data_IF_941344892327
#
_entry.id   IF_941344892327
#
_cell.length_a   1.000
_cell.length_b   1.000
_cell.length_c   1.000
_cell.angle_alpha   90.00
_cell.angle_beta   90.00
_cell.angle_gamma   90.00
#
_symmetry.space_group_name_H-M   'P 1'
#
loop_
_entity.id
_entity.type
_entity.pdbx_description
1 polymer ?
#
# COMPACT_ATOMS: atom_id res chain seq x y z
N UNK A 1 22.99 -40.55 8.83
CA UNK A 1 22.61 -39.95 7.77
C UNK A 1 21.99 -38.36 8.48
N UNK A 2 22.93 -37.94 7.84
CA UNK A 2 22.86 -36.17 8.90
C UNK A 2 22.30 -35.16 7.15
N UNK A 3 21.28 -34.98 7.62
CA UNK A 3 20.79 -33.53 6.83
C UNK A 3 21.75 -32.79 6.93
N UNK A 4 21.81 -32.38 5.17
CA UNK A 4 22.74 -30.83 5.62
C UNK A 4 21.87 -29.57 5.65
N UNK A 5 22.97 -28.75 6.38
CA UNK A 5 22.32 -27.54 6.87
C UNK A 5 21.80 -26.81 5.67
N UNK A 6 20.71 -26.15 6.01
CA UNK A 6 19.74 -25.27 4.92
C UNK A 6 20.59 -23.50 4.96
N UNK A 7 22.09 -23.73 4.32
CA UNK A 7 22.25 -22.24 4.44
C UNK A 7 22.33 -21.48 3.09
N UNK A 8 20.75 -21.49 2.92
CA UNK A 8 20.89 -20.63 1.61
C UNK A 8 20.53 -19.56 1.29
N UNK A 9 20.70 -18.94 2.64
CA UNK A 9 20.70 -16.75 2.40
C UNK A 9 22.09 -16.86 1.94
N UNK A 10 22.02 -15.54 0.73
CA UNK A 10 23.68 -15.65 0.59
C UNK A 10 23.57 -13.95 1.17
N UNK A 11 24.63 -13.57 1.63
CA UNK A 11 25.42 -12.49 2.24
C UNK A 11 25.26 -11.52 2.23
N UNK A 12 24.87 -11.30 0.63
CA UNK A 12 24.87 -10.17 -0.69
C UNK A 12 23.14 -9.73 -0.59
N UNK A 13 22.35 -9.86 0.11
CA UNK A 13 21.33 -9.36 -0.46
C UNK A 13 20.84 -8.26 0.90
N UNK A 14 21.78 -8.40 1.57
CA UNK A 14 21.27 -7.27 3.14
C UNK A 14 22.10 -5.69 1.84
N UNK A 15 22.48 -5.69 1.14
CA UNK A 15 22.95 -4.60 0.45
C UNK A 15 21.96 -3.56 -0.22
N UNK A 16 21.33 -4.66 -0.88
CA UNK A 16 19.90 -4.41 -1.94
C UNK A 16 18.68 -3.69 -0.91
N UNK A 17 18.56 -4.42 0.01
CA UNK A 17 17.79 -4.39 0.67
C UNK A 17 17.66 -3.32 1.46
N UNK A 18 19.03 -2.40 2.36
CA UNK A 18 19.40 -1.28 3.12
C UNK A 18 19.56 -0.32 1.53
N UNK A 19 19.83 -0.41 0.15
CA UNK A 19 19.86 0.67 -0.47
C UNK A 19 18.64 1.31 -1.20
N UNK A 20 17.53 -0.29 -1.23
CA UNK A 20 16.42 0.44 -1.36
C UNK A 20 15.51 1.23 -0.59
N UNK A 21 15.93 0.82 1.15
CA UNK A 21 15.28 1.79 2.20
C UNK A 21 16.02 2.55 1.95
N UNK A 22 16.82 2.85 2.24
CA UNK A 22 17.46 4.52 1.73
C UNK A 22 17.14 5.04 0.33
N UNK A 23 17.30 4.46 -0.43
CA UNK A 23 16.23 5.21 -1.71
C UNK A 23 14.95 6.25 -1.14
N UNK A 24 13.97 4.95 -0.43
CA UNK A 24 12.71 5.08 -0.30
C UNK A 24 12.68 5.72 0.33
N UNK A 25 13.49 6.39 1.61
CA UNK A 25 13.24 7.53 2.45
C UNK A 25 13.71 8.80 1.93
N UNK A 26 14.46 8.96 1.12
CA UNK A 26 15.26 10.04 0.33
C UNK A 26 13.73 10.77 -0.43
N UNK A 27 13.28 9.68 -1.44
CA UNK A 27 12.26 10.14 -2.18
C UNK A 27 11.31 10.20 -1.41
N UNK A 28 10.73 9.72 -0.39
CA UNK A 28 9.76 9.97 0.06
C UNK A 28 9.86 11.76 1.31
N UNK A 29 10.78 11.62 1.69
CA UNK A 29 11.13 13.14 2.06
C UNK A 29 11.05 14.12 1.21
N UNK A 30 11.29 13.92 -0.37
CA UNK A 30 11.48 14.70 -1.04
C UNK A 30 9.66 15.13 -1.45
N UNK A 31 8.94 13.82 -1.79
CA UNK A 31 7.43 13.85 -2.20
C UNK A 31 6.34 14.53 -1.17
N UNK A 32 7.31 14.30 0.64
CA UNK A 32 6.46 14.96 1.61
C UNK A 32 6.49 16.37 1.37
N UNK A 33 8.05 17.08 0.72
CA UNK A 33 7.96 18.66 0.98
C UNK A 33 6.92 19.38 -0.13
N UNK A 34 7.18 18.51 -1.54
CA UNK A 34 6.54 18.74 -2.43
C UNK A 34 4.81 19.05 -1.98
N UNK A 35 4.30 17.81 -1.75
CA UNK A 35 3.11 17.76 -1.14
C UNK A 35 2.61 18.79 -0.41
N UNK A 36 3.75 19.40 0.43
CA UNK A 36 3.44 19.87 1.70
C UNK A 36 3.20 21.33 1.21
N UNK A 37 4.09 21.92 0.10
CA UNK A 37 4.06 23.26 -0.36
C UNK A 37 2.80 23.14 -1.29
N UNK A 38 2.16 22.20 -2.11
CA UNK A 38 1.19 22.13 -3.00
C UNK A 38 0.38 22.28 -1.75
N UNK A 39 0.02 21.61 -0.78
CA UNK A 39 -1.28 21.89 0.27
C UNK A 39 -1.46 23.11 0.47
N UNK A 40 -0.24 23.94 1.16
CA UNK A 40 -0.06 25.07 1.45
C UNK A 40 -0.26 26.36 0.58
N UNK A 41 0.21 25.99 -0.81
CA UNK A 41 -0.01 27.17 -1.64
C UNK A 41 -1.89 26.62 -2.07
N UNK A 42 -2.39 25.73 -1.49
CA UNK A 42 -3.95 25.22 -2.08
C UNK A 42 -4.74 25.67 -0.71
N UNK A 43 -4.55 25.74 0.59
CA UNK A 43 -5.33 25.81 1.70
C UNK A 43 -4.66 26.56 2.47
N UNK A 44 -4.06 27.56 2.30
CA UNK A 44 -3.25 28.94 3.10
C UNK A 44 -2.65 28.21 4.68
N UNK A 45 -2.97 29.48 5.42
CA UNK A 45 -2.75 29.64 6.94
C UNK A 45 -3.46 28.13 7.47
N UNK A 46 -4.89 28.09 7.30
CA UNK A 46 -5.12 26.58 7.75
C UNK A 46 -4.25 25.69 7.74
N UNK A 47 -3.57 25.11 6.66
CA UNK A 47 -2.74 23.89 6.56
C UNK A 47 -1.37 24.34 7.29
N UNK A 48 -1.21 25.90 7.31
CA UNK A 48 0.14 26.10 8.03
C UNK A 48 0.23 25.82 9.74
N UNK A 49 -1.18 25.79 10.35
CA UNK A 49 -1.66 25.65 11.26
C UNK A 49 -1.70 24.36 11.88
N UNK A 50 -2.02 23.43 10.53
CA UNK A 50 -2.17 21.83 11.13
C UNK A 50 -0.73 21.52 10.79
N UNK A 51 -0.19 22.06 9.76
CA UNK A 51 1.32 21.04 9.40
C UNK A 51 2.25 21.00 10.92
N UNK A 52 1.85 22.47 11.76
CA UNK A 52 2.62 22.84 13.19
C UNK A 52 2.23 21.68 13.86
N UNK A 53 1.17 21.51 14.04
CA UNK A 53 0.47 20.23 14.79
C UNK A 53 0.88 18.51 14.88
N UNK A 54 0.37 18.91 13.34
CA UNK A 54 0.59 17.00 12.89
C UNK A 54 2.08 16.57 12.58
N UNK A 55 2.67 16.07 13.00
CA UNK A 55 4.58 15.14 12.51
C UNK A 55 3.99 14.52 11.23
N UNK A 56 4.97 14.95 10.37
CA UNK A 56 4.79 14.47 8.88
C UNK A 56 5.49 13.22 8.60
N UNK A 57 6.13 12.22 9.43
CA UNK A 57 6.99 11.04 9.01
C UNK A 57 6.13 10.12 10.18
N UNK A 58 5.99 10.38 11.29
CA UNK A 58 5.23 9.18 12.47
C UNK A 58 4.05 10.10 12.96
N UNK A 59 2.65 9.26 12.40
CA UNK A 59 1.70 9.67 12.97
C UNK A 59 1.05 9.73 14.97
N UNK A 60 1.09 10.86 14.85
CA UNK A 60 0.47 10.73 16.43
C UNK A 60 -0.83 10.63 16.74
N UNK A 61 -1.42 9.33 16.96
CA UNK A 61 -2.69 8.74 16.72
C UNK A 61 -3.47 9.44 17.53
N UNK A 62 -3.24 10.26 19.07
CA UNK A 62 -4.16 11.28 19.62
C UNK A 62 -4.37 11.95 19.12
N UNK A 63 -3.85 12.97 18.29
CA UNK A 63 -4.01 14.14 17.30
C UNK A 63 -5.20 13.89 16.35
N UNK A 64 -5.38 12.49 15.90
CA UNK A 64 -6.55 12.32 15.27
C UNK A 64 -8.26 12.24 15.99
N UNK A 65 -8.90 13.67 15.25
CA UNK A 65 -10.29 13.98 15.81
C UNK A 65 -11.04 13.95 14.85
N UNK A 66 -11.95 12.75 14.43
CA UNK A 66 -13.39 12.61 13.74
C UNK A 66 -14.34 13.20 14.32
N UNK A 67 -15.15 13.81 13.14
CA UNK A 67 -16.49 14.75 13.47
C UNK A 67 -17.48 13.42 13.57
N UNK A 68 -18.77 13.41 14.32
CA UNK A 68 -19.43 12.39 14.04
C UNK A 68 -20.13 12.38 12.94
N UNK A 69 -20.02 13.40 11.51
CA UNK A 69 -20.95 13.21 10.28
C UNK A 69 -19.81 13.40 9.26
N UNK A 70 -19.70 12.69 8.25
CA UNK A 70 -19.11 13.21 6.77
C UNK A 70 -20.04 13.33 6.14
N UNK A 71 -20.08 14.59 5.37
CA UNK A 71 -20.69 14.52 4.06
C UNK A 71 -19.81 14.68 2.94
N UNK A 72 -20.66 13.23 2.03
CA UNK A 72 -19.52 13.12 1.11
C UNK A 72 -20.94 12.65 -0.36
N UNK A 73 -20.27 12.52 -1.46
CA UNK A 73 -20.59 12.09 -2.20
C UNK A 73 -20.92 11.06 -2.82
N UNK A 74 -22.21 10.62 -2.41
CA UNK A 74 -22.19 8.84 -2.65
C UNK A 74 -22.11 8.42 -4.11
N UNK A 75 -22.17 8.92 -4.60
CA UNK A 75 -22.27 8.52 -6.24
C UNK A 75 -20.63 8.24 -6.45
N UNK A 76 -19.65 8.52 -5.92
CA UNK A 76 -17.96 9.07 -5.95
C UNK A 76 -17.81 7.60 -4.68
N UNK A 77 -18.39 7.86 -3.69
CA UNK A 77 -18.36 7.01 -2.81
C UNK A 77 -18.55 5.20 -3.37
N UNK A 78 -19.59 5.52 -3.87
CA UNK A 78 -20.29 4.01 -4.41
C UNK A 78 -18.77 3.52 -5.47
N UNK A 79 -18.63 4.84 -6.09
CA UNK A 79 -17.51 3.85 -7.50
C UNK A 79 -16.33 3.67 -6.82
N UNK A 80 -15.86 4.60 -6.03
CA UNK A 80 -14.82 4.13 -5.01
C UNK A 80 -14.78 2.21 -4.05
N UNK A 81 -16.06 2.14 -3.55
CA UNK A 81 -15.89 1.00 -3.11
C UNK A 81 -16.26 0.00 -4.16
N UNK A 82 -16.44 0.06 -5.33
CA UNK A 82 -16.63 -0.92 -6.53
C UNK A 82 -15.40 -1.46 -6.78
N UNK A 83 -14.32 -0.22 -7.11
CA UNK A 83 -13.15 0.02 -7.67
C UNK A 83 -12.07 -0.78 -6.64
N UNK A 84 -12.44 -1.08 -4.97
CA UNK A 84 -11.46 -1.22 -4.18
C UNK A 84 -12.30 -2.86 -3.52
N UNK A 85 -13.74 -3.07 -4.22
CA UNK A 85 -14.11 -4.37 -4.14
C UNK A 85 -13.46 -5.17 -5.66
N UNK A 86 -13.62 -4.57 -6.64
CA UNK A 86 -12.55 -5.22 -7.67
C UNK A 86 -11.58 -5.93 -7.65
N UNK A 87 -10.77 -6.08 -6.81
CA UNK A 87 -9.52 -6.52 -6.37
C UNK A 87 -9.73 -8.09 -5.54
N UNK A 88 -10.86 -7.90 -5.29
CA UNK A 88 -11.40 -8.97 -4.04
C UNK A 88 -11.56 -9.90 -4.92
N UNK A 89 -12.70 -9.65 -6.09
CA UNK A 89 -13.40 -10.71 -6.88
C UNK A 89 -12.33 -10.77 -7.94
N UNK A 90 -11.48 -10.13 -8.39
CA UNK A 90 -10.37 -10.54 -9.06
C UNK A 90 -9.76 -11.88 -8.38
N UNK A 91 -9.21 -11.65 -6.92
CA UNK A 91 -8.55 -12.81 -6.38
C UNK A 91 -9.77 -13.89 -6.15
N UNK A 92 -11.28 -13.81 -6.19
CA UNK A 92 -12.22 -15.07 -5.84
C UNK A 92 -12.11 -15.64 -7.55
N UNK A 93 -12.10 -14.98 -8.31
CA UNK A 93 -12.25 -15.74 -9.87
C UNK A 93 -10.82 -16.62 -9.63
N UNK A 94 -9.74 -15.77 -9.74
CA UNK A 94 -8.33 -16.82 -10.30
C UNK A 94 -8.56 -17.94 -9.03
N UNK A 95 -8.82 -18.06 -7.86
CA UNK A 95 -8.89 -19.16 -6.79
C UNK A 95 -10.33 -19.60 -7.56
N UNK A 96 -11.08 -19.83 -7.77
CA UNK A 96 -12.45 -19.94 -8.94
C UNK A 96 -11.91 -20.78 -10.00
N UNK A 97 -10.98 -20.73 -10.52
CA UNK A 97 -10.44 -21.08 -11.85
C UNK A 97 -9.40 -22.34 -10.98
N UNK A 98 -8.31 -21.78 -10.43
CA UNK A 98 -7.56 -23.14 -9.96
C UNK A 98 -8.37 -23.95 -9.07
N UNK A 99 -9.37 -24.02 -8.74
CA UNK A 99 -10.21 -24.77 -8.09
C UNK A 99 -10.94 -25.62 -9.54
N UNK A 100 -11.31 -25.16 -10.51
CA UNK A 100 -11.56 -25.81 -11.56
C UNK A 100 -10.86 -26.28 -12.42
N UNK A 101 -9.98 -25.99 -12.24
CA UNK A 101 -8.09 -26.57 -13.10
C UNK A 101 -7.88 -28.10 -12.03
N UNK A 102 -8.03 -28.07 -10.69
CA UNK A 102 -7.59 -29.11 -9.78
C UNK A 102 -8.84 -30.32 -9.98
N UNK A 103 -9.97 -29.83 -10.30
CA UNK A 103 -11.34 -30.99 -10.49
C UNK A 103 -10.64 -31.33 -12.16
N UNK A 104 -9.73 -31.14 -13.21
CA UNK A 104 -9.38 -31.73 -14.03
C UNK A 104 -10.97 -31.08 -14.94
N UNK A 105 -11.98 -30.13 -14.71
CA UNK A 105 -12.80 -29.58 -15.73
C UNK A 105 -12.25 -28.30 -16.84
N UNK A 106 -11.00 -27.71 -15.96
CA UNK A 106 -10.37 -26.90 -17.14
C UNK A 106 -8.80 -26.94 -17.26
N UNK A 107 -8.49 -27.22 -18.66
CA UNK A 107 -7.00 -27.60 -18.81
C UNK A 107 -6.06 -26.59 -18.39
N UNK A 108 -5.02 -26.91 -17.93
CA UNK A 108 -3.81 -25.43 -17.11
C UNK A 108 -3.01 -25.51 -18.58
N UNK A 109 -3.41 -24.04 -19.20
CA UNK A 109 -2.48 -23.61 -20.50
C UNK A 109 -1.02 -23.26 -19.90
N UNK A 110 -0.79 -22.95 -19.06
CA UNK A 110 0.56 -22.22 -18.38
C UNK A 110 0.76 -22.51 -16.92
N UNK A 111 1.82 -22.73 -16.78
CA UNK A 111 2.43 -23.40 -15.12
C UNK A 111 3.65 -22.36 -14.52
N UNK A 112 3.51 -21.25 -14.03
CA UNK A 112 4.42 -20.77 -13.61
C UNK A 112 5.09 -20.95 -12.29
N UNK A 113 6.95 -20.92 -12.07
CA UNK A 113 7.55 -21.76 -11.45
C UNK A 113 7.37 -20.69 -10.18
#
# INVERSE_FOLDING_TARGET
MTLPSLTWFPKHRKGISWALVSGFLLHYRIVIQLEGRYLLARFGEVCAEYQKKVPHFIPRLSLLKEPDFYQVNVRVYRRSLLDATMFIWLYILFHFIERLQQMDVLPILFRVP
#
